data_IF_762135358783
#
_entry.id   IF_762135358783
#
_cell.length_a   1.000
_cell.length_b   1.000
_cell.length_c   1.000
_cell.angle_alpha   90.00
_cell.angle_beta   90.00
_cell.angle_gamma   90.00
#
_symmetry.space_group_name_H-M   'P 1'
#
loop_
_entity.id
_entity.type
_entity.pdbx_description
1 polymer ?
#
# COMPACT_ATOMS: atom_id res chain seq x y z
N UNK A 1 12.93 -42.91 19.62
CA UNK A 1 11.86 -42.27 18.09
C UNK A 1 11.84 -40.35 18.91
N UNK A 2 12.93 -40.08 18.52
CA UNK A 2 12.64 -38.81 18.97
C UNK A 2 12.74 -37.98 17.70
N UNK A 3 11.70 -37.12 17.61
CA UNK A 3 11.31 -35.85 17.09
C UNK A 3 11.62 -34.87 16.57
N UNK A 4 12.14 -35.02 15.65
CA UNK A 4 13.22 -33.86 14.84
C UNK A 4 12.59 -32.57 15.46
N UNK A 5 12.86 -31.61 15.79
CA UNK A 5 11.53 -30.37 16.13
C UNK A 5 12.50 -29.19 14.93
N UNK A 6 11.48 -29.30 13.68
CA UNK A 6 11.93 -28.38 12.39
C UNK A 6 11.72 -26.84 12.94
N UNK A 7 12.76 -26.48 13.90
CA UNK A 7 12.63 -25.26 13.97
C UNK A 7 13.48 -24.53 12.39
N UNK A 8 12.25 -24.41 11.88
CA UNK A 8 12.69 -23.30 9.83
C UNK A 8 13.00 -21.96 10.73
N UNK A 9 13.97 -21.91 10.97
CA UNK A 9 15.22 -20.56 11.32
C UNK A 9 14.81 -19.94 9.85
N UNK A 10 13.40 -19.27 9.63
CA UNK A 10 13.62 -18.29 8.08
C UNK A 10 14.59 -17.44 8.91
N UNK A 11 15.24 -16.38 7.78
CA UNK A 11 16.26 -15.25 8.26
C UNK A 11 15.18 -14.72 8.30
N UNK A 12 15.15 -13.61 9.19
CA UNK A 12 14.30 -12.74 9.12
C UNK A 12 14.69 -11.82 7.85
N UNK A 13 14.69 -11.80 6.94
CA UNK A 13 15.06 -11.17 5.46
C UNK A 13 14.23 -9.67 5.60
N UNK A 14 14.62 -8.99 6.58
CA UNK A 14 14.40 -8.00 7.07
C UNK A 14 14.60 -6.89 6.10
N UNK A 15 13.47 -6.85 5.40
CA UNK A 15 13.58 -5.72 4.49
C UNK A 15 13.66 -4.10 5.36
N UNK A 16 15.09 -3.66 5.71
CA UNK A 16 15.29 -2.99 6.61
C UNK A 16 14.04 -1.56 6.61
N UNK A 17 13.93 -0.90 5.69
CA UNK A 17 13.24 0.56 5.41
C UNK A 17 12.29 0.08 3.76
N UNK A 18 11.18 -0.24 3.02
CA UNK A 18 11.08 -0.04 1.88
C UNK A 18 9.66 1.17 1.91
N UNK A 19 9.80 1.73 0.63
CA UNK A 19 9.31 3.03 0.55
C UNK A 19 8.77 2.94 -0.91
N UNK A 20 7.82 3.98 -0.88
CA UNK A 20 6.74 4.53 -1.89
C UNK A 20 6.99 5.89 -1.65
N UNK A 21 5.81 5.80 -3.01
CA UNK A 21 5.97 7.54 -3.26
C UNK A 21 4.48 8.27 -2.74
N UNK A 22 4.15 8.69 -2.11
CA UNK A 22 2.61 9.60 -1.93
C UNK A 22 1.77 9.83 -2.99
N UNK A 23 1.18 9.22 -3.67
CA UNK A 23 -0.02 9.31 -4.55
C UNK A 23 -0.25 10.76 -4.86
N UNK A 24 -0.07 11.65 -3.94
CA UNK A 24 -0.21 13.34 -3.88
C UNK A 24 0.97 13.95 -4.21
N UNK A 25 1.59 14.05 -3.18
CA UNK A 25 2.75 14.67 -3.07
C UNK A 25 4.19 13.77 -3.36
N UNK A 26 4.09 13.26 -4.05
CA UNK A 26 5.42 12.16 -4.46
C UNK A 26 6.62 11.94 -3.09
N UNK A 27 6.26 12.58 -2.07
CA UNK A 27 6.96 12.24 -0.96
C UNK A 27 7.11 10.75 -0.01
N UNK A 28 8.17 10.07 0.41
CA UNK A 28 8.48 9.01 0.57
C UNK A 28 7.52 8.68 1.55
N UNK A 29 7.19 7.38 1.68
CA UNK A 29 6.06 6.71 2.38
C UNK A 29 7.02 5.46 3.22
N UNK A 30 7.45 5.46 4.47
CA UNK A 30 7.85 3.97 4.79
C UNK A 30 6.31 3.05 4.82
N UNK A 31 6.45 1.93 4.10
CA UNK A 31 5.60 1.20 3.84
C UNK A 31 5.02 0.22 5.06
N UNK A 32 6.25 0.24 5.85
CA UNK A 32 6.18 -0.76 6.71
C UNK A 32 5.54 0.09 8.20
N UNK A 33 5.81 1.58 8.05
CA UNK A 33 5.20 2.70 8.99
C UNK A 33 3.71 2.25 9.10
N UNK A 34 2.63 2.73 9.89
CA UNK A 34 1.40 3.33 10.29
C UNK A 34 1.25 4.53 8.80
N UNK A 35 0.47 4.32 8.00
CA UNK A 35 0.01 5.27 6.83
C UNK A 35 -1.52 5.30 6.34
N UNK A 36 -1.95 6.52 5.67
CA UNK A 36 -3.44 6.32 4.99
C UNK A 36 -2.86 5.59 3.87
N UNK A 37 -3.36 4.46 3.57
CA UNK A 37 -3.83 3.67 2.22
C UNK A 37 -5.47 4.01 1.46
N UNK A 38 -5.07 3.82 0.01
CA UNK A 38 -6.63 4.10 -0.31
C UNK A 38 -6.46 2.49 -1.67
N UNK A 39 -6.91 1.99 -1.37
CA UNK A 39 -7.45 1.06 -2.71
C UNK A 39 -8.65 1.15 -3.47
N UNK A 40 -8.44 1.39 -4.76
CA UNK A 40 -9.85 1.29 -5.93
C UNK A 40 -9.31 1.03 -7.10
N UNK A 41 -10.56 0.44 -7.72
CA UNK A 41 -10.89 -0.75 -8.82
C UNK A 41 -10.27 0.59 -10.28
N UNK A 42 -9.48 0.40 -10.83
CA UNK A 42 -9.50 1.14 -12.32
C UNK A 42 -10.29 -0.11 -13.26
N UNK A 43 -11.06 0.17 -14.18
CA UNK A 43 -11.12 -0.76 -15.32
C UNK A 43 -10.90 0.06 -16.21
N UNK A 44 -10.18 -0.84 -17.24
CA UNK A 44 -9.32 -0.59 -18.62
C UNK A 44 -10.89 -0.68 -19.23
N UNK A 45 -10.28 -0.33 -20.93
CA UNK A 45 -11.44 0.25 -21.87
C UNK A 45 -12.18 -1.41 -22.44
N UNK A 46 -11.21 -2.61 -21.89
CA UNK A 46 -11.71 -3.77 -21.91
C UNK A 46 -12.65 -4.20 -20.85
N UNK A 47 -12.86 -3.65 -20.04
CA UNK A 47 -13.80 -3.59 -18.93
C UNK A 47 -12.75 -4.63 -17.79
N UNK A 48 -11.85 -5.33 -17.67
CA UNK A 48 -11.16 -6.03 -17.12
C UNK A 48 -10.51 -4.70 -15.57
N UNK A 49 -10.93 -5.23 -15.05
CA UNK A 49 -10.75 -4.33 -13.52
C UNK A 49 -9.82 -4.66 -12.75
N UNK A 50 -8.60 -3.93 -12.69
CA UNK A 50 -7.33 -3.58 -11.91
C UNK A 50 -7.34 -3.06 -10.51
N UNK A 51 -6.94 -3.90 -9.33
CA UNK A 51 -7.23 -3.05 -8.39
C UNK A 51 -5.62 -2.27 -8.02
N UNK A 52 -6.05 -1.08 -7.58
CA UNK A 52 -4.99 -0.23 -7.39
C UNK A 52 -4.79 0.25 -6.27
N UNK A 53 -3.33 0.08 -5.55
CA UNK A 53 -3.42 0.52 -4.07
C UNK A 53 -2.39 1.79 -4.06
N UNK A 54 -3.15 2.82 -3.42
CA UNK A 54 -2.22 3.94 -3.49
C UNK A 54 -2.28 4.47 -1.89
N UNK A 55 -0.85 5.02 -1.72
CA UNK A 55 -0.10 4.88 -0.26
C UNK A 55 -0.07 6.46 -0.18
N UNK A 56 -0.28 6.94 0.98
CA UNK A 56 -0.22 9.13 1.37
C UNK A 56 0.71 8.87 2.37
N UNK A 57 1.36 9.81 2.51
CA UNK A 57 1.83 10.45 3.81
C UNK A 57 1.31 11.00 4.90
N UNK A 58 0.09 11.17 4.39
CA UNK A 58 -1.48 12.23 5.95
C UNK A 58 -2.16 12.24 4.89
N UNK A 59 -3.33 11.75 5.80
CA UNK A 59 -4.51 11.94 5.73
C UNK A 59 -5.37 13.40 4.79
N UNK A 60 -4.77 14.26 5.13
CA UNK A 60 -4.78 15.65 3.88
C UNK A 60 -4.24 15.84 2.38
N UNK A 61 -3.07 14.48 2.46
CA UNK A 61 -2.68 14.19 0.59
C UNK A 61 -3.91 13.19 0.44
N UNK A 62 -4.69 12.12 1.10
CA UNK A 62 -5.05 11.49 0.74
C UNK A 62 -6.80 12.11 0.20
N UNK A 63 -7.00 12.85 1.09
CA UNK A 63 -8.13 14.02 1.15
C UNK A 63 -8.26 15.25 -0.03
N UNK A 64 -6.91 15.63 0.05
CA UNK A 64 -6.57 16.55 -1.41
C UNK A 64 -6.75 15.42 -2.65
N UNK A 65 -5.94 14.23 -2.65
CA UNK A 65 -6.09 14.01 -4.29
C UNK A 65 -7.50 12.83 -3.99
N UNK A 66 -8.46 12.71 -3.14
CA UNK A 66 -9.57 12.32 -3.93
C UNK A 66 -10.41 13.54 -4.48
N UNK A 67 -10.12 14.89 -3.34
CA UNK A 67 -11.26 15.78 -4.12
C UNK A 67 -10.68 16.37 -5.53
N UNK A 68 -9.12 16.26 -6.07
CA UNK A 68 -8.98 16.65 -7.28
C UNK A 68 -9.14 15.28 -8.16
N UNK A 69 -9.01 13.85 -7.84
CA UNK A 69 -8.87 12.96 -8.94
C UNK A 69 -10.66 12.96 -8.92
N UNK A 70 -11.30 13.12 -8.23
CA UNK A 70 -13.09 13.29 -8.39
C UNK A 70 -13.70 12.10 -7.81
N UNK A 71 -12.75 10.66 -7.53
CA UNK A 71 -13.14 9.41 -6.71
C UNK A 71 -13.77 9.70 -5.68
N UNK A 72 -15.31 9.38 -6.11
CA UNK A 72 -15.76 9.10 -5.03
C UNK A 72 -15.52 7.84 -4.08
N UNK A 73 -14.66 7.48 -3.17
CA UNK A 73 -14.16 6.48 -2.80
C UNK A 73 -15.24 5.93 -1.40
N UNK A 74 -16.65 5.03 -1.08
CA UNK A 74 -17.23 4.62 0.14
C UNK A 74 -16.09 4.58 0.85
N UNK A 75 -15.70 5.30 2.02
CA UNK A 75 -14.89 4.64 3.22
C UNK A 75 -15.36 3.64 3.94
#
# INVERSE_FOLDING_TARGET
MRLLESTTNFPEVGAKDQYLACAHCENLVDICATHPILLRVVYDDLEDGVTETLHFCSGDCRTHWKRESGVDVDD
#
